data_IF_643002699668
#
_entry.id   IF_643002699668
#
_cell.length_a   1.000
_cell.length_b   1.000
_cell.length_c   1.000
_cell.angle_alpha   90.00
_cell.angle_beta   90.00
_cell.angle_gamma   90.00
#
_symmetry.space_group_name_H-M   'P 1'
#
loop_
_entity.id
_entity.type
_entity.pdbx_description
1 polymer ?
#
# COMPACT_ATOMS: atom_id res chain seq x y z
N UNK A 1 -2.53 -29.54 -19.14
CA UNK A 1 -3.84 -29.31 -18.20
C UNK A 1 -3.54 -29.33 -16.69
N UNK A 2 -2.76 -30.63 -15.69
CA UNK A 2 -2.86 -30.42 -14.81
C UNK A 2 -1.45 -29.60 -14.51
N UNK A 3 -0.39 -29.50 -15.27
CA UNK A 3 0.23 -28.00 -14.21
C UNK A 3 0.14 -26.93 -14.42
N UNK A 4 -1.06 -26.33 -15.16
CA UNK A 4 -1.78 -24.84 -15.10
C UNK A 4 -2.28 -24.91 -13.57
N UNK A 5 -3.24 -26.01 -13.19
CA UNK A 5 -3.98 -26.04 -12.12
C UNK A 5 -3.34 -26.14 -10.99
N UNK A 6 -2.30 -26.80 -11.07
CA UNK A 6 -1.02 -26.65 -9.90
C UNK A 6 -0.30 -25.65 -9.64
N UNK A 7 -0.58 -25.23 -10.59
CA UNK A 7 0.20 -23.34 -10.63
C UNK A 7 -0.59 -22.46 -10.17
N UNK A 8 -1.49 -22.45 -10.00
CA UNK A 8 -2.96 -21.68 -9.56
C UNK A 8 -3.04 -21.68 -8.21
N UNK A 9 -3.02 -23.19 -7.77
CA UNK A 9 -3.33 -23.78 -6.31
C UNK A 9 -2.46 -23.25 -5.67
N UNK A 10 -0.94 -22.95 -6.31
CA UNK A 10 0.57 -22.97 -5.01
C UNK A 10 0.12 -21.05 -5.35
N UNK A 11 -0.05 -20.53 -6.16
CA UNK A 11 -0.46 -18.82 -5.95
C UNK A 11 -0.79 -18.74 -5.02
N UNK A 12 -2.22 -19.31 -4.97
CA UNK A 12 -3.45 -19.10 -3.63
C UNK A 12 -2.95 -19.13 -2.90
N UNK A 13 -2.31 -20.55 -2.27
CA UNK A 13 -1.86 -20.70 -1.09
C UNK A 13 -0.92 -19.28 -0.89
N UNK A 14 0.33 -19.57 -1.25
CA UNK A 14 1.52 -18.30 -1.14
C UNK A 14 1.17 -16.91 -1.15
N UNK A 15 -0.10 -16.87 -1.94
CA UNK A 15 -0.56 -15.22 -1.55
C UNK A 15 -1.22 -15.07 -0.75
N UNK A 16 -2.54 -15.86 -0.07
CA UNK A 16 -2.92 -15.81 1.18
C UNK A 16 -2.09 -15.67 2.89
N UNK A 17 -1.15 -16.83 2.72
CA UNK A 17 -0.16 -16.76 3.59
C UNK A 17 0.07 -15.10 3.61
N UNK A 18 0.89 -14.83 2.68
CA UNK A 18 1.38 -13.56 2.76
C UNK A 18 0.38 -12.36 2.80
N UNK A 19 -0.41 -12.17 2.67
CA UNK A 19 -1.84 -11.01 3.06
C UNK A 19 -1.63 -11.25 4.74
N UNK A 20 -2.09 -12.69 5.15
CA UNK A 20 -2.42 -13.22 6.91
C UNK A 20 -1.07 -12.54 7.47
N UNK A 21 0.05 -12.61 7.07
CA UNK A 21 1.09 -12.53 7.55
C UNK A 21 1.66 -10.70 7.78
N UNK A 22 1.01 -10.51 6.77
CA UNK A 22 1.27 -8.78 6.82
C UNK A 22 0.05 -8.33 7.45
N UNK A 23 -1.21 -8.87 8.05
CA UNK A 23 -1.78 -8.52 9.14
C UNK A 23 -1.56 -9.16 10.43
N UNK A 24 -0.70 -9.99 10.52
CA UNK A 24 -0.97 -10.71 12.04
C UNK A 24 0.59 -10.09 12.78
N UNK A 25 1.91 -10.24 12.02
CA UNK A 25 3.08 -9.60 12.03
C UNK A 25 3.99 -8.67 10.81
N UNK A 26 3.41 -8.01 10.30
CA UNK A 26 3.85 -7.01 9.29
C UNK A 26 5.46 -7.00 9.26
N UNK A 27 6.17 -6.41 9.91
CA UNK A 27 7.36 -6.12 10.53
C UNK A 27 8.62 -7.32 10.24
N UNK A 28 7.57 -8.10 11.09
CA UNK A 28 8.51 -9.51 11.16
C UNK A 28 8.72 -10.54 10.05
N UNK A 29 7.52 -10.49 9.37
CA UNK A 29 6.84 -11.27 7.98
C UNK A 29 8.01 -11.17 7.11
N UNK A 30 7.77 -9.55 6.55
CA UNK A 30 8.91 -8.77 5.61
C UNK A 30 10.78 -9.29 5.85
N UNK A 31 10.90 -8.72 7.29
CA UNK A 31 12.50 -8.99 7.84
C UNK A 31 12.86 -10.16 7.12
N UNK A 32 12.30 -11.69 7.67
CA UNK A 32 12.50 -12.73 7.23
C UNK A 32 12.47 -12.78 5.91
N UNK A 33 11.42 -12.68 4.86
CA UNK A 33 11.70 -12.44 3.75
C UNK A 33 12.71 -12.04 3.29
N UNK A 34 12.82 -10.94 3.26
CA UNK A 34 14.46 -9.89 3.31
C UNK A 34 15.95 -10.77 3.73
N UNK A 35 15.48 -11.85 4.70
CA UNK A 35 17.02 -12.43 5.49
C UNK A 35 16.79 -13.84 4.78
N UNK A 36 15.99 -14.21 3.38
CA UNK A 36 16.04 -15.18 2.87
C UNK A 36 14.81 -16.38 2.70
N UNK A 37 14.15 -16.38 3.81
CA UNK A 37 12.93 -17.47 3.74
C UNK A 37 11.93 -16.70 2.74
N UNK A 38 12.10 -17.19 1.66
CA UNK A 38 11.29 -16.90 0.57
C UNK A 38 10.32 -17.68 0.01
N UNK A 39 10.31 -19.08 0.15
CA UNK A 39 9.71 -20.04 -0.43
C UNK A 39 8.42 -19.52 -0.26
N UNK A 40 7.88 -19.76 0.86
CA UNK A 40 6.30 -19.47 1.69
C UNK A 40 5.68 -18.19 1.58
N UNK A 41 6.40 -17.15 0.65
CA UNK A 41 6.26 -15.74 0.49
C UNK A 41 5.97 -15.36 -1.06
N UNK A 42 4.44 -14.67 -1.21
CA UNK A 42 4.34 -14.16 -2.21
C UNK A 42 5.29 -12.97 -2.79
N UNK A 43 5.40 -13.17 -4.05
CA UNK A 43 6.23 -11.92 -4.22
C UNK A 43 5.26 -10.61 -4.84
N UNK A 44 5.99 -9.58 -3.73
CA UNK A 44 5.19 -8.42 -3.87
C UNK A 44 4.67 -7.38 -4.77
N UNK A 45 5.95 -7.54 -5.97
CA UNK A 45 5.95 -6.60 -6.84
C UNK A 45 4.18 -7.35 -7.69
N UNK A 46 4.30 -8.85 -7.58
CA UNK A 46 3.23 -9.26 -8.56
C UNK A 46 1.84 -9.16 -7.47
N UNK A 47 1.66 -9.33 -6.55
CA UNK A 47 0.79 -8.89 -5.15
C UNK A 47 0.24 -7.41 -5.11
N UNK A 48 1.47 -7.00 -5.66
CA UNK A 48 0.45 -5.33 -6.16
C UNK A 48 -0.35 -4.86 -7.48
N UNK A 49 0.21 -5.78 -8.36
CA UNK A 49 -0.30 -6.18 -9.29
C UNK A 49 -2.00 -6.87 -9.52
N UNK A 50 -2.22 -7.59 -8.86
CA UNK A 50 -3.02 -8.58 -8.58
C UNK A 50 -4.45 -7.75 -8.25
N UNK A 51 -4.03 -6.87 -6.61
CA UNK A 51 -4.84 -6.38 -6.14
C UNK A 51 -5.83 -5.88 -6.58
N UNK A 52 -4.40 -4.85 -7.42
CA UNK A 52 -5.05 -3.09 -8.42
C UNK A 52 -5.85 -4.13 -9.20
N UNK A 53 -5.35 -5.11 -10.11
CA UNK A 53 -6.54 -5.40 -11.02
C UNK A 53 -7.75 -6.19 -10.74
N UNK A 54 -7.26 -6.26 -9.52
CA UNK A 54 -8.75 -7.17 -9.13
C UNK A 54 -9.90 -6.06 -8.42
N UNK A 55 -9.18 -4.73 -7.88
CA UNK A 55 -9.91 -3.57 -7.81
C UNK A 55 -10.51 -2.97 -8.44
N UNK A 56 -9.81 -3.06 -10.05
CA UNK A 56 -10.25 -2.55 -10.85
C UNK A 56 -11.90 -3.08 -11.84
N UNK A 57 -11.46 -4.51 -11.90
CA UNK A 57 -12.56 -5.41 -11.92
C UNK A 57 -13.57 -5.34 -10.98
N UNK A 58 -13.40 -5.48 -9.95
CA UNK A 58 -14.53 -5.20 -8.61
C UNK A 58 -15.22 -3.71 -9.04
N UNK A 59 -14.45 -2.61 -9.26
CA UNK A 59 -15.12 -1.07 -9.81
C UNK A 59 -15.86 -1.75 -10.70
N UNK A 60 -15.86 -2.06 -12.03
CA UNK A 60 -16.43 -2.18 -13.14
C UNK A 60 -17.79 -2.78 -12.50
N UNK A 61 -17.63 -4.18 -12.05
CA UNK A 61 -18.86 -4.42 -11.56
C UNK A 61 -20.06 -3.72 -10.59
N UNK A 62 -19.44 -2.91 -10.12
CA UNK A 62 -20.11 -1.88 -9.02
C UNK A 62 -20.17 -0.53 -9.66
N UNK A 63 -19.82 -0.31 -11.10
CA UNK A 63 -20.26 1.04 -11.92
C UNK A 63 -21.88 1.52 -11.64
N UNK A 64 -22.88 0.84 -11.11
CA UNK A 64 -24.27 1.40 -10.85
C UNK A 64 -24.55 1.67 -9.53
N UNK A 65 -22.96 1.65 -8.73
CA UNK A 65 -23.23 2.29 -7.41
C UNK A 65 -21.95 2.49 -6.81
N UNK A 66 -21.06 2.54 -7.44
CA UNK A 66 -19.51 3.17 -7.63
C UNK A 66 -19.58 4.55 -6.99
N UNK A 67 -19.34 5.08 -5.91
CA UNK A 67 -18.96 6.03 -5.53
C UNK A 67 -17.50 6.80 -5.87
N UNK A 68 -16.72 7.32 -6.91
CA UNK A 68 -15.69 7.66 -7.00
C UNK A 68 -15.61 8.57 -5.71
N UNK A 69 -14.74 8.17 -4.90
CA UNK A 69 -14.33 8.80 -3.65
C UNK A 69 -13.63 10.14 -3.78
N UNK A 70 -13.43 10.44 -5.07
CA UNK A 70 -12.70 11.74 -5.53
C UNK A 70 -13.91 12.58 -5.50
N UNK A 71 -15.22 11.93 -6.98
CA UNK A 71 -16.60 12.77 -6.77
C UNK A 71 -16.80 13.87 -5.91
N UNK A 72 -16.24 15.04 -5.66
CA UNK A 72 -16.61 16.17 -5.17
C UNK A 72 -15.37 17.42 -4.44
N UNK A 73 -14.30 16.58 -4.69
CA UNK A 73 -12.96 17.36 -4.26
C UNK A 73 -12.24 17.66 -6.24
N UNK A 74 -12.73 19.11 -6.63
CA UNK A 74 -12.29 19.55 -7.74
C UNK A 74 -10.62 19.95 -7.51
N UNK A 75 -10.00 19.49 -6.27
CA UNK A 75 -8.59 19.74 -6.45
C UNK A 75 -7.87 18.68 -6.83
N UNK A 76 -8.82 17.34 -6.57
CA UNK A 76 -8.00 16.31 -6.76
C UNK A 76 -8.96 15.28 -8.28
N UNK A 77 -9.02 16.38 -9.05
CA UNK A 77 -9.83 15.78 -10.65
C UNK A 77 -8.91 15.29 -11.71
N UNK A 78 -7.69 16.11 -11.33
CA UNK A 78 -6.91 15.01 -12.29
C UNK A 78 -5.94 13.88 -11.91
N UNK A 79 -6.00 13.60 -10.78
CA UNK A 79 -5.29 12.81 -9.87
C UNK A 79 -6.10 11.48 -10.33
N UNK A 80 -7.67 11.52 -10.02
CA UNK A 80 -8.65 10.65 -10.46
C UNK A 80 -8.53 10.24 -12.25
N UNK A 81 -8.49 11.16 -12.65
CA UNK A 81 -8.17 10.82 -14.15
C UNK A 81 -7.12 10.27 -14.70
N UNK A 82 -5.76 10.63 -14.05
CA UNK A 82 -4.96 9.87 -14.32
C UNK A 82 -4.67 8.16 -13.61
N UNK A 83 -5.21 8.02 -12.14
CA UNK A 83 -5.39 6.71 -11.68
C UNK A 83 -6.46 5.99 -12.29
N UNK A 84 -7.65 6.20 -12.53
CA UNK A 84 -8.20 5.47 -13.95
C UNK A 84 -7.45 4.77 -14.80
N UNK A 85 -6.81 5.27 -15.34
CA UNK A 85 -5.56 4.65 -16.37
C UNK A 85 -4.59 4.24 -16.37
N UNK A 86 -3.85 4.58 -14.92
CA UNK A 86 -2.09 4.26 -14.79
C UNK A 86 -2.42 4.12 -12.97
N UNK A 87 -3.06 3.44 -12.40
CA UNK A 87 -3.39 2.81 -11.02
C UNK A 87 -2.40 2.04 -10.76
N UNK A 88 -1.74 1.31 -11.36
CA UNK A 88 -0.61 0.68 -11.34
C UNK A 88 0.66 0.89 -11.43
N UNK A 89 0.98 2.33 -12.14
CA UNK A 89 2.13 2.96 -12.18
C UNK A 89 2.45 4.25 -11.20
N UNK A 90 0.80 4.73 -10.82
CA UNK A 90 0.88 5.54 -9.63
C UNK A 90 1.30 4.43 -8.65
N UNK A 91 0.39 3.97 -8.26
CA UNK A 91 1.15 2.79 -7.15
C UNK A 91 2.46 2.51 -6.32
N UNK A 92 2.66 2.07 -8.02
CA UNK A 92 4.44 2.13 -8.06
C UNK A 92 5.37 3.24 -7.91
N UNK A 93 4.92 4.17 -7.90
CA UNK A 93 5.50 5.45 -8.36
C UNK A 93 6.47 5.64 -6.48
N UNK A 94 5.00 5.42 -5.63
CA UNK A 94 5.71 5.93 -3.92
C UNK A 94 7.06 5.11 -3.60
N UNK A 95 7.20 3.86 -4.34
CA UNK A 95 7.90 2.61 -3.71
C UNK A 95 9.39 3.20 -3.27
N UNK A 96 10.27 3.84 -4.59
CA UNK A 96 11.68 4.41 -4.75
C UNK A 96 11.56 5.64 -3.60
N UNK A 97 10.96 6.26 -3.55
CA UNK A 97 11.08 7.90 -2.37
C UNK A 97 10.74 6.75 -0.90
N UNK A 98 9.80 5.78 -0.80
CA UNK A 98 9.58 5.46 0.56
C UNK A 98 11.02 4.79 0.91
N UNK A 99 11.47 3.89 -0.36
CA UNK A 99 12.74 3.28 0.40
C UNK A 99 13.80 4.23 0.36
N UNK A 100 13.93 4.79 -0.22
CA UNK A 100 14.64 6.29 -0.11
C UNK A 100 14.86 6.87 1.43
N UNK A 101 13.80 7.10 1.38
CA UNK A 101 13.68 8.04 3.07
C UNK A 101 13.74 6.19 4.39
N UNK A 102 13.26 5.85 3.99
CA UNK A 102 13.18 4.04 4.89
C UNK A 102 15.21 3.89 5.19
N UNK A 103 15.55 3.83 3.87
CA UNK A 103 17.30 3.56 3.54
C UNK A 103 17.76 4.81 4.13
N UNK A 104 17.50 5.89 4.83
CA UNK A 104 18.17 7.30 5.25
C UNK A 104 17.88 7.11 6.79
N UNK A 105 16.63 6.80 7.50
CA UNK A 105 16.71 7.23 8.52
C UNK A 105 17.05 5.63 9.18
N UNK A 106 16.97 4.54 8.64
CA UNK A 106 16.96 3.38 9.41
C UNK A 106 19.04 2.97 8.82
N UNK A 107 19.63 3.87 8.69
CA UNK A 107 21.03 3.24 8.60
C UNK A 107 21.46 2.34 9.70
N UNK A 108 20.92 2.28 10.59
CA UNK A 108 21.38 1.40 11.93
C UNK A 108 21.25 -0.48 11.48
N UNK A 109 20.18 -0.36 10.69
CA UNK A 109 19.80 -1.49 10.42
C UNK A 109 20.85 -2.51 9.27
N UNK A 110 21.48 -2.33 8.41
CA UNK A 110 22.93 -2.04 7.88
C UNK A 110 22.56 -2.76 6.64
N UNK A 111 21.10 -2.28 5.80
CA UNK A 111 20.41 -2.95 4.89
C UNK A 111 20.34 -1.84 3.81
N UNK A 112 20.77 -2.64 2.26
CA UNK A 112 21.27 -2.06 1.18
C UNK A 112 19.65 -1.35 0.94
N UNK A 113 20.04 -0.78 -0.39
CA UNK A 113 18.61 0.07 -0.65
C UNK A 113 17.78 -0.77 -1.76
N UNK A 114 18.52 -2.04 -2.23
CA UNK A 114 17.34 -3.33 -3.03
C UNK A 114 16.23 -4.12 -1.47
N UNK A 115 16.92 -3.96 -0.49
CA UNK A 115 16.12 -4.11 1.24
C UNK A 115 14.62 -3.31 1.61
N UNK A 116 15.42 -2.00 1.05
CA UNK A 116 14.21 -1.48 1.76
C UNK A 116 12.92 -0.95 0.33
N UNK A 117 13.49 -1.22 -0.87
CA UNK A 117 12.93 -1.29 -1.91
C UNK A 117 11.38 -2.64 -1.70
N UNK A 118 12.25 -3.72 -1.46
CA UNK A 118 11.25 -5.02 -1.33
C UNK A 118 10.12 -4.66 0.18
N UNK A 119 10.93 -3.76 1.44
CA UNK A 119 10.45 -4.04 2.51
C UNK A 119 9.15 -2.79 2.04
N UNK A 120 9.34 -1.87 1.25
CA UNK A 120 8.52 -0.83 1.15
C UNK A 120 7.55 -1.14 -0.05
N UNK A 121 7.77 -2.37 -0.84
CA UNK A 121 7.22 -2.54 -1.56
C UNK A 121 5.77 -3.77 -0.98
N UNK A 122 6.01 -4.41 -0.11
CA UNK A 122 5.15 -5.30 0.93
C UNK A 122 4.64 -4.34 2.33
N UNK A 123 4.62 -3.07 2.78
CA UNK A 123 4.09 -2.10 3.32
C UNK A 123 2.86 -1.69 2.31
N UNK A 124 3.21 -1.41 0.84
CA UNK A 124 2.23 -0.83 -0.10
C UNK A 124 1.22 -1.95 -0.76
N UNK A 125 1.72 -3.18 -0.37
CA UNK A 125 0.58 -4.55 -0.58
C UNK A 125 -0.47 -4.44 0.42
N UNK A 126 0.10 -4.23 2.07
CA UNK A 126 -0.72 -4.32 3.02
C UNK A 126 -1.68 -3.15 3.20
N UNK A 127 -1.42 -1.64 2.30
CA UNK A 127 -2.26 -0.71 2.30
C UNK A 127 -3.05 -1.33 1.58
N UNK A 128 -2.74 -1.94 0.50
CA UNK A 128 -3.73 -1.84 -0.84
C UNK A 128 -4.99 -2.71 -0.47
N UNK A 129 -4.17 -3.62 0.07
CA UNK A 129 -5.56 -4.61 0.98
C UNK A 129 -6.58 -3.81 2.11
N UNK A 130 -5.85 -3.32 2.72
CA UNK A 130 -6.88 -2.38 3.88
C UNK A 130 -7.41 -0.98 3.10
N UNK A 131 -7.26 -0.24 1.68
CA UNK A 131 -7.97 0.11 1.00
C UNK A 131 -9.18 -0.76 0.28
N UNK A 132 -8.53 -1.86 -0.16
CA UNK A 132 -9.63 -3.06 -0.88
C UNK A 132 -10.67 -3.26 -0.16
N UNK A 133 -10.32 -3.76 0.93
CA UNK A 133 -11.35 -4.34 2.32
C UNK A 133 -12.79 -3.08 2.48
N UNK A 134 -11.85 -1.56 2.68
CA UNK A 134 -12.32 -0.70 3.04
C UNK A 134 -13.31 -0.33 1.89
N UNK A 135 -12.87 -0.03 1.05
CA UNK A 135 -13.96 -0.30 -0.38
C UNK A 135 -15.04 -0.85 -0.44
N UNK A 136 -15.24 -1.73 0.15
CA UNK A 136 -15.95 -3.08 -0.03
C UNK A 136 -17.44 -3.13 0.86
N UNK A 137 -16.65 -2.81 1.78
CA UNK A 137 -17.32 -1.93 3.27
C UNK A 137 -17.76 -1.10 3.26
N UNK A 138 -17.56 0.33 2.84
CA UNK A 138 -18.12 1.42 2.76
C UNK A 138 -18.86 1.74 1.32
N UNK A 139 -19.17 1.01 0.36
CA UNK A 139 -19.65 1.14 -0.66
C UNK A 139 -21.17 1.02 -0.64
N UNK A 140 -21.86 0.02 0.08
CA UNK A 140 -23.21 0.27 0.45
C UNK A 140 -23.77 1.08 1.33
N UNK A 141 -22.57 2.18 2.12
CA UNK A 141 -23.24 3.03 3.02
C UNK A 141 -22.96 4.87 2.66
N UNK A 142 -23.48 5.05 1.13
CA UNK A 142 -22.90 5.97 0.37
C UNK A 142 -23.11 7.37 0.82
N UNK A 143 -23.40 7.67 2.42
CA UNK A 143 -24.45 8.83 2.79
C UNK A 143 -23.12 10.18 3.37
N UNK A 144 -23.09 11.40 3.28
CA UNK A 144 -22.47 12.03 2.91
C UNK A 144 -21.47 12.37 4.47
N UNK A 145 -22.18 11.90 5.24
CA UNK A 145 -21.68 11.69 7.00
C UNK A 145 -20.83 11.13 7.12
N UNK A 146 -21.72 9.54 7.07
CA UNK A 146 -20.65 8.19 7.05
C UNK A 146 -19.75 8.28 6.26
N UNK A 147 -19.70 8.49 4.95
CA UNK A 147 -19.07 8.24 3.99
C UNK A 147 -17.35 9.70 4.45
N UNK A 148 -17.56 10.01 5.14
CA UNK A 148 -16.35 11.18 5.44
C UNK A 148 -16.33 10.48 7.36
N UNK A 149 -16.83 9.69 7.66
CA UNK A 149 -16.44 8.97 8.67
C UNK A 149 -15.33 8.28 8.90
N UNK A 150 -15.83 7.51 7.72
CA UNK A 150 -15.16 6.06 7.04
C UNK A 150 -13.97 6.56 6.59
N UNK A 151 -14.16 7.37 5.94
CA UNK A 151 -12.90 8.18 5.42
C UNK A 151 -11.40 8.58 6.20
N UNK A 152 -11.87 9.11 7.32
CA UNK A 152 -11.49 9.66 8.57
C UNK A 152 -10.89 8.23 9.06
N UNK A 153 -11.99 7.29 9.52
CA UNK A 153 -11.05 6.23 10.35
C UNK A 153 -9.74 5.50 9.06
N UNK A 154 -10.36 4.81 8.51
CA UNK A 154 -9.98 4.69 7.00
C UNK A 154 -7.94 5.16 7.09
N UNK A 155 -7.85 6.53 7.10
CA UNK A 155 -6.67 7.20 7.16
C UNK A 155 -5.84 6.92 8.25
N UNK A 156 -6.82 6.47 10.07
CA UNK A 156 -6.32 6.60 10.95
C UNK A 156 -5.64 5.24 11.14
N UNK A 157 -6.28 4.11 10.41
CA UNK A 157 -6.09 2.84 10.11
C UNK A 157 -4.43 2.89 9.37
N UNK A 158 -4.76 3.55 8.15
CA UNK A 158 -3.01 3.49 7.24
C UNK A 158 -1.86 4.05 8.26
N UNK A 159 -2.37 5.03 8.92
CA UNK A 159 -1.16 5.69 10.06
C UNK A 159 -0.88 5.05 10.90
N UNK A 160 -1.59 3.96 11.50
CA UNK A 160 -1.58 2.97 12.58
C UNK A 160 -0.48 1.84 11.99
N UNK A 161 -1.21 1.16 11.07
CA UNK A 161 -0.14 0.48 9.75
C UNK A 161 1.20 0.42 9.70
N UNK A 162 0.81 1.97 9.21
CA UNK A 162 2.68 2.03 8.77
C UNK A 162 3.73 2.43 9.71
N UNK A 163 2.92 2.88 11.68
CA UNK A 163 3.64 3.19 12.67
C UNK A 163 4.01 1.52 12.83
N UNK A 164 3.25 0.55 12.89
CA UNK A 164 3.21 -0.92 13.38
C UNK A 164 4.43 -1.18 12.51
N UNK A 165 4.43 -1.20 10.99
CA UNK A 165 5.40 -2.30 9.77
C UNK A 165 6.40 -1.82 10.19
N UNK A 166 6.87 -0.30 10.53
CA UNK A 166 8.47 -0.03 10.99
C UNK A 166 8.85 -0.41 11.99
N UNK A 167 8.03 -0.61 12.98
CA UNK A 167 8.17 -0.18 14.43
C UNK A 167 8.38 -1.88 14.47
N UNK A 168 7.82 -2.53 13.92
CA UNK A 168 8.39 -4.30 14.03
C UNK A 168 9.45 -4.60 13.04
N UNK A 169 9.58 -3.79 11.84
CA UNK A 169 10.55 -4.45 11.00
C UNK A 169 11.97 -3.98 11.59
N UNK A 170 11.97 -2.93 11.88
CA UNK A 170 13.35 -2.11 12.67
C UNK A 170 13.35 -2.53 13.83
N UNK A 171 12.94 -3.13 14.95
CA UNK A 171 12.96 -3.83 16.11
C UNK A 171 13.96 -4.14 17.12
N UNK A 172 14.18 -5.07 16.19
CA UNK A 172 15.95 -5.64 16.22
C UNK A 172 17.21 -4.85 16.02
N UNK A 173 17.08 -3.83 15.06
CA UNK A 173 18.29 -2.76 15.08
C UNK A 173 18.33 -1.60 15.69
N UNK A 174 17.63 -1.10 16.87
CA UNK A 174 17.38 0.28 17.57
C UNK A 174 16.69 -0.19 18.70
N UNK A 175 17.31 0.21 19.64
CA UNK A 175 16.75 1.24 21.06
C UNK A 175 15.01 1.32 21.33
N UNK A 176 14.50 1.40 21.83
CA UNK A 176 12.95 0.90 21.80
C UNK A 176 12.64 2.71 21.15
N UNK A 177 13.26 3.36 22.51
CA UNK A 177 12.83 5.13 22.23
C UNK A 177 13.29 5.31 20.69
N UNK A 178 14.60 5.01 20.41
CA UNK A 178 15.11 5.92 19.33
C UNK A 178 14.45 4.81 17.74
N UNK A 179 13.42 4.00 18.25
CA UNK A 179 12.66 3.13 17.05
C UNK A 179 11.69 4.13 16.97
N UNK A 180 10.92 4.00 18.18
CA UNK A 180 9.53 5.08 18.38
C UNK A 180 9.69 6.19 17.36
N UNK A 181 10.86 7.12 17.86
CA UNK A 181 10.84 8.15 17.09
C UNK A 181 11.03 8.51 15.61
N UNK A 182 11.71 7.49 14.65
CA UNK A 182 12.33 7.23 13.72
C UNK A 182 11.11 6.67 12.86
N UNK A 183 9.80 5.77 13.54
CA UNK A 183 8.51 5.23 13.04
C UNK A 183 7.76 5.95 13.03
N UNK A 184 7.44 7.20 13.61
CA UNK A 184 6.63 8.35 13.62
C UNK A 184 7.22 9.10 12.72
N UNK A 185 8.43 9.68 12.56
CA UNK A 185 9.11 10.34 11.35
C UNK A 185 9.18 9.88 10.35
N UNK A 186 9.20 8.35 9.92
CA UNK A 186 8.55 7.63 8.93
C UNK A 186 7.20 7.90 8.24
N UNK A 187 6.40 7.83 9.25
CA UNK A 187 4.59 8.31 8.92
C UNK A 187 4.62 9.32 8.67
N UNK A 188 4.83 10.46 9.22
CA UNK A 188 5.02 12.08 8.50
C UNK A 188 5.49 12.31 7.31
N UNK A 189 6.73 11.36 7.18
CA UNK A 189 7.80 11.44 5.79
C UNK A 189 6.35 10.87 4.57
N UNK A 190 5.79 9.92 4.53
CA UNK A 190 4.67 9.12 4.07
C UNK A 190 3.81 10.31 4.09
N UNK A 191 3.40 10.64 4.76
CA UNK A 191 2.45 11.51 4.63
C UNK A 191 2.68 12.44 3.58
N UNK A 192 3.93 13.49 3.68
CA UNK A 192 4.35 14.30 3.24
C UNK A 192 4.89 14.14 1.52
N UNK A 193 4.98 12.75 1.57
CA UNK A 193 5.42 12.32 0.50
C UNK A 193 4.22 12.26 -0.75
N UNK A 194 2.83 11.33 -0.13
CA UNK A 194 2.30 11.08 -0.50
C UNK A 194 1.41 12.24 -0.93
N UNK A 195 0.92 13.21 -0.49
CA UNK A 195 0.60 14.51 -0.59
C UNK A 195 1.12 15.30 -2.03
N UNK A 196 2.72 15.10 -2.16
CA UNK A 196 3.83 16.24 -2.76
C UNK A 196 3.18 15.22 -4.39
N UNK A 197 3.17 14.03 -4.18
CA UNK A 197 3.18 13.13 -5.56
C UNK A 197 1.55 13.48 -6.03
N UNK A 198 0.48 13.29 -5.31
CA UNK A 198 -0.33 13.35 -5.65
C UNK A 198 -0.95 14.69 -6.51
N UNK A 199 0.04 15.96 -5.72
CA UNK A 199 -0.30 17.20 -6.02
C UNK A 199 -0.02 17.18 -7.85
N UNK A 200 1.53 16.66 -8.05
CA UNK A 200 2.28 16.39 -9.36
C UNK A 200 1.35 15.08 -10.03
N UNK A 201 0.49 14.69 -9.80
CA UNK A 201 -0.06 13.08 -10.38
C UNK A 201 -1.55 14.17 -11.10
N UNK A 202 -1.73 15.08 -10.04
CA UNK A 202 -3.14 15.94 -10.07
C UNK A 202 -3.13 17.10 -11.80
N UNK A 203 -1.91 17.62 -11.50
CA UNK A 203 -1.29 18.47 -12.33
C UNK A 203 -1.07 18.02 -13.18
N UNK A 204 -0.26 16.86 -13.63
CA UNK A 204 -0.20 16.07 -14.79
C UNK A 204 -1.59 15.67 -15.57
N UNK A 205 -2.29 15.49 -15.12
CA UNK A 205 -3.91 14.82 -15.00
C UNK A 205 -4.87 15.68 -15.66
N UNK A 206 -4.85 16.73 -14.93
CA UNK A 206 -4.98 18.31 -15.63
C UNK A 206 -4.47 18.86 -17.21
N UNK A 207 -3.49 18.37 -17.52
CA UNK A 207 -2.68 19.04 -18.19
C UNK A 207 -2.71 18.05 -19.49
N UNK A 208 -2.91 17.00 -18.98
CA UNK A 208 -3.44 15.72 -20.66
C UNK A 208 -4.52 15.07 -20.52
N UNK A 209 -5.51 15.30 -19.64
CA UNK A 209 -6.32 14.50 -20.09
C UNK A 209 -7.64 15.57 -19.63
N UNK A 210 -8.32 16.06 -20.90
CA UNK A 210 -9.20 17.14 -21.10
C UNK A 210 -10.52 16.64 -21.07
#
# INVERSE_FOLDING_TARGET
MHDLIHGVFHLDKGFFFTIKELFTRPGHSVREYVQGKRVQYFNAFTAIIIIIGTGYFLGEFAKGNAIDLTQGDKEFEGFSKVTKHYAKLVALSWVPFYALMSYLLFKKSKQNYSENLILNMYMIVGILVIEGVFSVLVLPFADGLILKGALGLMTLLKIGYYFWFYYQYFSTSYKKMGLVIRSIAMVFIIIVITKVIAQIVNKIGLMYFH
#
